data_IF_061080753146
#
_entry.id   IF_061080753146
#
_cell.length_a   1.000
_cell.length_b   1.000
_cell.length_c   1.000
_cell.angle_alpha   90.00
_cell.angle_beta   90.00
_cell.angle_gamma   90.00
#
_symmetry.space_group_name_H-M   'P 1'
#
loop_
_entity.id
_entity.type
_entity.pdbx_description
1 polymer ?
#
# COMPACT_ATOMS: atom_id res chain seq x y z
N UNK A 1 26.71 1.72 11.37
CA UNK A 1 25.84 2.68 11.02
C UNK A 1 24.10 1.96 10.31
N UNK A 2 23.79 1.36 10.98
CA UNK A 2 22.51 0.58 10.73
C UNK A 2 20.84 1.87 10.47
N UNK A 3 20.73 2.23 9.03
CA UNK A 3 19.93 3.60 8.84
C UNK A 3 18.80 2.97 8.57
N UNK A 4 17.80 4.04 8.67
CA UNK A 4 16.40 3.97 8.03
C UNK A 4 16.01 4.91 7.82
N UNK A 5 15.91 6.27 6.67
CA UNK A 5 15.68 7.06 6.65
C UNK A 5 14.32 7.15 5.51
N UNK A 6 13.28 8.28 5.74
CA UNK A 6 12.72 8.91 3.99
C UNK A 6 12.49 10.37 3.98
N UNK A 7 13.04 10.65 3.28
CA UNK A 7 12.92 12.23 3.04
C UNK A 7 12.20 12.55 1.95
N UNK A 8 11.11 13.34 1.83
CA UNK A 8 10.73 14.12 0.52
C UNK A 8 10.62 15.76 0.79
N UNK A 9 10.82 16.13 -0.13
CA UNK A 9 10.39 17.48 -0.26
C UNK A 9 10.13 17.95 -1.84
N UNK A 10 8.80 17.93 -2.23
CA UNK A 10 8.43 18.59 -3.25
C UNK A 10 6.99 19.51 -3.14
N UNK A 11 7.64 20.89 -4.20
CA UNK A 11 6.96 22.09 -3.61
C UNK A 11 6.76 21.98 -2.23
N UNK A 12 5.29 22.96 -1.75
CA UNK A 12 5.29 22.90 -0.05
C UNK A 12 5.45 21.98 0.55
N UNK A 13 5.04 20.22 -0.19
CA UNK A 13 5.43 19.12 1.39
C UNK A 13 6.88 18.82 1.27
N UNK A 14 6.72 18.82 2.43
CA UNK A 14 8.08 18.28 3.37
C UNK A 14 7.71 17.09 4.27
N UNK A 15 8.54 16.19 4.25
CA UNK A 15 8.24 15.35 5.18
C UNK A 15 9.87 14.72 5.56
N UNK A 16 10.24 14.24 6.63
CA UNK A 16 11.75 14.00 7.17
C UNK A 16 11.51 12.85 8.55
N UNK A 17 11.82 11.72 7.95
CA UNK A 17 12.06 11.21 9.35
C UNK A 17 13.18 9.94 9.03
N UNK A 18 13.78 10.15 10.27
CA UNK A 18 15.69 8.55 10.25
C UNK A 18 14.71 8.00 11.18
N UNK A 19 15.17 6.65 11.14
CA UNK A 19 15.04 5.71 12.50
C UNK A 19 16.83 5.81 12.18
N UNK A 20 17.46 5.47 14.01
CA UNK A 20 18.96 5.35 13.90
C UNK A 20 18.55 3.99 14.61
N UNK A 21 19.26 2.72 14.15
CA UNK A 21 19.34 1.49 14.23
C UNK A 21 20.42 1.13 14.92
N UNK A 22 20.48 1.09 16.09
CA UNK A 22 22.08 0.14 16.83
C UNK A 22 21.89 -1.08 17.08
N UNK A 23 22.73 -1.48 17.53
CA UNK A 23 22.79 -3.13 17.86
C UNK A 23 21.13 -3.58 18.86
N UNK A 24 21.21 -2.86 19.43
CA UNK A 24 19.30 -2.87 20.35
C UNK A 24 18.30 -2.61 19.66
N UNK A 25 18.00 -2.13 18.80
CA UNK A 25 16.82 -1.84 17.58
C UNK A 25 16.08 -2.85 17.69
N UNK A 26 14.99 -2.93 18.15
CA UNK A 26 13.78 -3.96 17.82
C UNK A 26 13.14 -4.10 16.98
N UNK A 27 12.64 -5.03 15.91
CA UNK A 27 12.16 -5.28 14.91
C UNK A 27 10.87 -4.45 14.90
N UNK A 28 9.46 -4.21 15.91
CA UNK A 28 9.20 -4.15 16.02
C UNK A 28 9.04 -1.96 15.99
N UNK A 29 10.33 -1.50 16.06
CA UNK A 29 10.36 -0.33 16.15
C UNK A 29 10.96 -0.33 14.45
N UNK A 30 11.33 -1.01 13.86
CA UNK A 30 12.02 -0.78 12.02
C UNK A 30 10.49 -0.97 11.58
N UNK A 31 9.08 -1.58 12.02
CA UNK A 31 7.87 -2.31 11.44
C UNK A 31 7.31 -0.89 11.26
N UNK A 32 7.35 0.00 12.82
CA UNK A 32 6.27 1.14 13.60
C UNK A 32 7.29 2.33 12.11
N UNK A 33 8.44 2.09 12.25
CA UNK A 33 8.79 3.02 10.59
C UNK A 33 8.79 3.16 9.61
N UNK A 34 8.73 1.80 9.04
CA UNK A 34 8.25 1.37 7.59
C UNK A 34 6.59 1.53 7.98
N UNK A 35 5.55 1.61 8.36
CA UNK A 35 4.63 1.57 8.43
C UNK A 35 3.81 2.95 8.17
N UNK A 36 4.59 4.23 9.17
CA UNK A 36 4.75 5.64 8.79
C UNK A 36 5.16 5.91 7.56
N UNK A 37 6.40 5.64 7.08
CA UNK A 37 7.16 5.95 5.87
C UNK A 37 6.44 5.74 4.58
N UNK A 38 5.35 4.40 4.75
CA UNK A 38 4.40 3.68 3.98
C UNK A 38 3.17 4.83 3.86
N UNK A 39 2.74 4.90 4.51
CA UNK A 39 1.57 5.69 4.81
C UNK A 39 1.46 6.54 4.15
N UNK A 40 3.00 8.21 4.73
CA UNK A 40 3.20 9.29 3.92
C UNK A 40 3.10 8.97 2.12
N UNK A 41 4.21 7.98 1.83
CA UNK A 41 4.44 7.86 0.85
C UNK A 41 2.95 7.85 -0.47
N UNK A 42 2.36 6.83 0.03
CA UNK A 42 0.73 6.85 -0.34
C UNK A 42 0.11 7.81 -0.34
N UNK A 43 -0.62 8.04 0.80
CA UNK A 43 -1.06 9.18 0.91
C UNK A 43 -0.68 10.63 -0.28
N UNK A 44 0.44 10.65 0.00
CA UNK A 44 1.56 11.63 -0.93
C UNK A 44 0.90 11.50 -2.31
N UNK A 45 0.99 10.10 -2.74
CA UNK A 45 0.76 9.93 -4.11
C UNK A 45 -0.38 9.90 -4.73
N UNK A 46 -0.97 9.35 -3.93
CA UNK A 46 -2.50 9.91 -4.52
C UNK A 46 -3.14 11.17 -4.62
N UNK A 47 -2.60 11.89 -3.45
CA UNK A 47 -2.31 13.56 -3.68
C UNK A 47 -2.26 14.37 -4.85
N UNK A 48 -0.95 13.35 -5.59
CA UNK A 48 -0.56 13.99 -6.71
C UNK A 48 -1.00 13.12 -7.90
N UNK A 49 -1.96 12.49 -7.83
CA UNK A 49 -2.94 11.72 -8.76
C UNK A 49 -3.32 12.35 -9.02
N UNK A 50 -4.10 13.45 -9.21
CA UNK A 50 -5.40 14.38 -9.71
C UNK A 50 -6.61 13.59 -9.76
N UNK A 51 -6.72 12.74 -9.17
CA UNK A 51 -8.11 12.46 -8.02
C UNK A 51 -8.58 13.20 -7.44
N UNK A 52 -10.00 12.98 -7.26
CA UNK A 52 -10.86 14.30 -6.36
C UNK A 52 -11.20 13.01 -5.74
N UNK A 53 -10.50 13.23 -4.52
CA UNK A 53 -10.45 11.97 -3.15
C UNK A 53 -11.42 12.02 -2.39
N UNK A 54 -12.10 13.49 -2.62
CA UNK A 54 -12.97 13.75 -1.60
C UNK A 54 -14.45 12.97 -2.21
N UNK A 55 -14.34 13.52 -3.16
CA UNK A 55 -15.69 12.44 -4.33
C UNK A 55 -15.18 11.05 -4.22
N UNK A 56 -14.36 10.29 -4.31
CA UNK A 56 -14.12 9.25 -4.19
C UNK A 56 -14.39 8.37 -3.09
N UNK A 57 -14.05 8.99 -1.94
CA UNK A 57 -13.76 8.82 -0.60
C UNK A 57 -15.64 8.48 -0.04
N UNK A 58 -16.27 9.92 -0.41
CA UNK A 58 -17.46 9.76 -0.24
C UNK A 58 -18.76 8.86 -0.86
N UNK A 59 -18.18 8.25 -2.25
CA UNK A 59 -19.17 7.31 -2.39
C UNK A 59 -18.54 5.97 -1.83
N UNK A 60 -17.49 5.77 -1.26
CA UNK A 60 -16.74 4.88 -0.98
C UNK A 60 -17.45 3.96 0.53
N UNK A 61 -17.95 5.55 1.15
CA UNK A 61 -18.36 6.15 2.94
C UNK A 61 -19.72 5.37 2.54
N UNK A 62 -20.87 5.52 1.67
CA UNK A 62 -21.87 5.81 1.35
C UNK A 62 -22.22 4.08 1.03
N UNK A 63 -21.19 3.35 0.20
CA UNK A 63 -21.21 2.13 0.13
C UNK A 63 -20.95 1.37 1.04
N UNK A 64 -19.81 1.63 2.29
CA UNK A 64 -19.93 0.75 3.16
C UNK A 64 -21.05 1.38 4.31
N UNK A 65 -21.72 2.18 4.51
CA UNK A 65 -22.76 2.42 5.21
C UNK A 65 -22.21 2.23 6.61
N UNK A 66 -23.30 1.27 7.34
CA UNK A 66 -23.13 1.03 8.45
C UNK A 66 -22.99 -0.88 8.91
N UNK A 67 -22.20 -1.19 7.42
CA UNK A 67 -21.64 -2.46 7.42
C UNK A 67 -20.66 -3.07 8.45
N UNK A 68 -20.59 -3.94 9.10
CA UNK A 68 -20.00 -4.45 10.55
C UNK A 68 -18.50 -4.95 9.56
N UNK A 69 -17.54 -4.79 10.12
CA UNK A 69 -16.03 -5.31 9.79
C UNK A 69 -16.14 -6.77 9.17
N UNK A 70 -15.28 -7.31 8.04
CA UNK A 70 -15.63 -8.78 7.61
C UNK A 70 -15.95 -9.02 6.10
N UNK A 71 -15.55 -10.45 5.43
CA UNK A 71 -15.20 -10.12 4.00
C UNK A 71 -16.75 -9.95 3.17
N UNK A 72 -17.72 -10.52 3.88
CA UNK A 72 -19.10 -10.46 3.30
C UNK A 72 -19.64 -9.09 3.34
N UNK A 73 -19.02 -7.77 4.31
CA UNK A 73 -19.24 -6.43 4.01
C UNK A 73 -18.64 -6.01 2.71
N UNK A 74 -17.57 -6.72 2.24
CA UNK A 74 -17.20 -6.02 1.34
C UNK A 74 -17.80 -6.71 -0.24
N UNK A 75 -18.67 -7.75 0.26
CA UNK A 75 -19.68 -8.32 -1.17
C UNK A 75 -20.91 -7.49 -1.10
N UNK A 76 -21.15 -7.59 0.39
CA UNK A 76 -22.30 -6.62 0.53
C UNK A 76 -22.61 -5.32 -0.04
N UNK A 77 -21.18 -4.45 0.29
CA UNK A 77 -21.24 -3.20 -0.25
C UNK A 77 -20.84 -2.84 -2.09
N UNK A 78 -20.41 -4.22 -2.26
CA UNK A 78 -19.69 -4.11 -3.74
C UNK A 78 -21.12 -4.28 -4.82
N UNK A 79 -21.84 -5.52 -4.05
CA UNK A 79 -23.14 -6.00 -4.84
C UNK A 79 -24.41 -4.88 -4.92
N UNK A 80 -23.96 -4.06 -4.16
CA UNK A 80 -25.06 -2.60 -3.77
C UNK A 80 -25.17 -1.93 -5.05
N UNK A 81 -23.68 -1.75 -5.95
CA UNK A 81 -23.46 -0.70 -6.73
C UNK A 81 -23.08 -1.57 -8.15
N UNK A 82 -23.51 -0.40 -9.25
CA UNK A 82 -23.49 -1.55 -10.75
C UNK A 82 -21.90 -1.54 -11.02
N UNK A 83 -21.33 -2.00 -11.70
CA UNK A 83 -19.90 -1.97 -12.59
C UNK A 83 -19.91 -0.34 -13.36
N UNK A 84 -21.11 -0.15 -13.83
CA UNK A 84 -21.44 1.24 -14.98
C UNK A 84 -21.50 2.66 -14.31
N UNK A 85 -21.53 2.49 -12.95
CA UNK A 85 -21.79 2.97 -11.79
C UNK A 85 -20.71 3.37 -11.57
N UNK A 86 -19.89 2.47 -10.93
CA UNK A 86 -18.71 3.09 -10.99
C UNK A 86 -17.72 3.91 -11.71
N UNK A 87 -17.78 2.80 -12.92
CA UNK A 87 -16.56 3.78 -14.16
C UNK A 87 -17.23 5.08 -14.25
N UNK A 88 -18.70 5.14 -14.42
CA UNK A 88 -19.12 6.77 -14.19
C UNK A 88 -18.26 7.34 -13.28
N UNK A 89 -18.48 6.88 -11.97
CA UNK A 89 -17.89 7.97 -10.76
C UNK A 89 -16.27 7.90 -11.17
N UNK A 90 -15.31 7.16 -11.44
CA UNK A 90 -14.04 7.35 -11.78
C UNK A 90 -13.76 7.89 -12.65
N UNK A 91 -14.34 8.07 -13.72
CA UNK A 91 -14.31 9.01 -14.98
C UNK A 91 -14.81 10.31 -14.82
N UNK A 92 -15.82 10.49 -13.37
CA UNK A 92 -16.11 12.06 -13.41
C UNK A 92 -15.26 12.25 -12.25
N UNK A 93 -14.35 11.84 -11.07
CA UNK A 93 -13.66 12.22 -10.50
C UNK A 93 -11.90 12.66 -10.82
N UNK A 94 -12.08 12.47 -12.31
CA UNK A 94 -10.36 12.43 -12.69
C UNK A 94 -11.07 13.73 -14.17
N UNK A 95 -9.81 15.06 -14.39
CA UNK A 95 -9.88 15.24 -15.28
C UNK A 95 -9.22 14.93 -17.19
N UNK A 96 -8.59 13.85 -16.70
CA UNK A 96 -8.23 12.67 -17.96
C UNK A 96 -8.30 11.26 -17.60
N UNK A 97 -9.61 10.88 -18.41
CA UNK A 97 -9.79 9.74 -18.34
C UNK A 97 -8.70 8.13 -17.91
N UNK A 98 -7.93 8.81 -18.62
CA UNK A 98 -6.57 7.63 -18.88
C UNK A 98 -6.33 7.76 -17.09
N UNK A 99 -6.58 8.44 -16.34
CA UNK A 99 -6.40 8.57 -14.61
C UNK A 99 -7.46 7.94 -14.12
N UNK A 100 -9.01 7.80 -14.30
CA UNK A 100 -9.59 6.32 -14.30
C UNK A 100 -9.06 5.33 -13.16
N UNK A 101 -8.00 4.80 -14.15
CA UNK A 101 -7.29 3.61 -12.79
C UNK A 101 -6.93 3.84 -11.33
N UNK A 102 -6.44 5.27 -11.39
CA UNK A 102 -6.11 5.69 -9.91
C UNK A 102 -7.19 6.14 -9.14
N UNK A 103 -7.99 6.29 -9.73
CA UNK A 103 -9.80 6.33 -9.32
C UNK A 103 -10.07 5.48 -8.69
N UNK A 104 -10.06 4.21 -9.31
CA UNK A 104 -10.37 2.79 -8.96
C UNK A 104 -9.72 2.04 -7.69
N UNK A 105 -8.43 2.66 -8.04
CA UNK A 105 -7.62 2.26 -7.05
C UNK A 105 -7.76 3.08 -5.28
N UNK A 106 -8.11 4.24 -5.71
CA UNK A 106 -8.39 5.00 -3.97
C UNK A 106 -9.65 4.61 -3.81
N UNK A 107 -10.41 4.40 -4.49
CA UNK A 107 -11.89 3.68 -4.22
C UNK A 107 -11.89 2.70 -3.21
N UNK A 108 -11.26 1.23 -3.84
CA UNK A 108 -10.98 0.20 -2.75
C UNK A 108 -10.61 0.58 -1.78
N UNK A 109 -8.65 1.52 -1.65
CA UNK A 109 -8.37 1.75 -0.73
C UNK A 109 -9.77 2.31 0.57
N UNK A 110 -10.28 3.45 -0.58
CA UNK A 110 -10.90 4.26 0.55
C UNK A 110 -12.33 3.04 1.07
N UNK A 111 -13.06 2.26 0.39
CA UNK A 111 -13.35 1.48 0.72
C UNK A 111 -13.27 0.40 2.14
N UNK A 112 -11.97 -0.21 1.75
CA UNK A 112 -11.40 -1.05 2.93
C UNK A 112 -11.24 -0.43 4.10
N UNK A 113 -10.77 1.01 4.06
CA UNK A 113 -10.39 1.68 5.26
C UNK A 113 -11.75 1.77 5.93
N UNK A 114 -12.95 1.96 5.27
CA UNK A 114 -14.56 2.66 6.16
C UNK A 114 -15.18 1.22 6.42
N UNK A 115 -14.76 0.27 5.76
CA UNK A 115 -15.08 -1.32 6.26
C UNK A 115 -14.06 -1.60 7.42
N UNK A 116 -12.89 -0.85 7.86
CA UNK A 116 -12.19 -1.29 9.18
C UNK A 116 -10.93 -2.37 8.93
N UNK A 117 -10.75 -2.77 7.80
CA UNK A 117 -9.94 -4.10 7.02
C UNK A 117 -8.58 -2.98 7.56
N UNK A 118 -8.00 -3.71 7.46
CA UNK A 118 -6.20 -3.78 7.48
C UNK A 118 -5.73 -4.33 6.56
N UNK A 119 -5.96 -3.42 5.17
CA UNK A 119 -5.61 -3.80 3.64
C UNK A 119 -4.35 -2.84 3.79
N UNK A 120 -4.10 -2.21 4.54
CA UNK A 120 -2.53 -1.38 4.18
C UNK A 120 -2.05 -1.35 5.83
N UNK A 121 -0.68 -2.03 6.20
CA UNK A 121 -0.62 -2.08 8.09
C UNK A 121 -0.06 -0.92 8.29
N UNK A 122 -0.78 -0.16 9.36
CA UNK A 122 -0.75 1.44 9.74
C UNK A 122 0.00 1.65 10.98
N UNK A 123 0.24 2.41 11.17
CA UNK A 123 0.83 3.10 12.44
C UNK A 123 0.40 2.47 13.45
N UNK A 124 -1.21 2.36 13.55
CA UNK A 124 -2.21 1.81 14.53
C UNK A 124 -2.21 0.30 15.37
N UNK A 125 -2.04 -0.45 13.33
CA UNK A 125 -1.86 -1.67 13.24
C UNK A 125 -0.53 -2.33 13.98
N UNK A 126 0.85 -1.48 13.87
CA UNK A 126 1.84 -1.88 14.75
C UNK A 126 1.92 -1.78 16.01
N UNK A 127 1.20 -0.38 16.67
CA UNK A 127 0.86 -0.29 18.15
C UNK A 127 0.16 -1.58 18.59
N UNK A 128 -0.66 -1.85 18.27
CA UNK A 128 -1.81 -2.88 18.38
C UNK A 128 -1.11 -4.11 18.86
N UNK A 129 -0.04 -4.68 17.54
CA UNK A 129 0.58 -5.71 17.23
C UNK A 129 1.77 -6.03 18.69
N UNK A 130 2.46 -5.08 18.58
CA UNK A 130 3.36 -4.74 19.73
C UNK A 130 2.98 -3.67 20.90
N UNK A 131 2.06 -3.68 21.82
CA UNK A 131 1.69 -2.73 23.14
C UNK A 131 3.00 -2.42 23.45
N UNK A 132 3.56 -1.26 23.63
CA UNK A 132 4.83 -0.72 24.39
C UNK A 132 6.07 -0.42 22.91
N UNK A 133 5.56 -0.95 21.85
CA UNK A 133 6.68 0.55 20.77
C UNK A 133 6.79 1.60 20.65
N UNK A 134 7.44 2.08 21.36
CA UNK A 134 8.07 3.36 21.02
C UNK A 134 8.87 4.02 20.15
N UNK A 135 7.93 5.27 19.34
CA UNK A 135 8.92 5.75 18.71
C UNK A 135 10.31 5.93 18.75
N UNK A 136 11.15 5.33 18.37
CA UNK A 136 12.61 5.32 18.51
C UNK A 136 13.14 6.63 17.89
N UNK A 137 13.97 6.87 18.82
CA UNK A 137 14.53 8.79 18.81
C UNK A 137 14.64 9.16 17.46
N UNK A 138 13.87 9.78 16.71
CA UNK A 138 13.96 10.42 15.64
C UNK A 138 15.22 11.14 15.43
N UNK A 139 16.18 11.07 14.27
CA UNK A 139 16.69 12.88 13.94
C UNK A 139 15.57 13.50 12.56
N UNK A 140 15.52 14.56 13.55
CA UNK A 140 15.00 15.66 11.74
C UNK A 140 16.27 15.84 11.50
N UNK A 141 16.18 14.75 10.22
CA UNK A 141 17.26 14.66 9.51
C UNK A 141 17.34 16.09 8.53
N UNK A 142 18.32 16.91 8.53
CA UNK A 142 18.22 18.41 8.11
C UNK A 142 17.93 18.35 6.27
N UNK A 143 16.89 18.36 5.67
CA UNK A 143 16.89 19.16 4.53
C UNK A 143 17.80 19.61 3.77
N UNK A 144 18.69 20.00 3.18
CA UNK A 144 18.66 20.63 1.83
C UNK A 144 19.95 19.81 1.11
N UNK A 145 20.05 19.97 -0.06
CA UNK A 145 20.39 20.63 -1.42
C UNK A 145 20.15 20.00 -2.48
N UNK A 146 19.23 20.09 -4.01
CA UNK A 146 18.20 19.82 -4.07
C UNK A 146 17.53 19.41 -5.48
N UNK A 147 15.98 19.10 -5.51
CA UNK A 147 14.92 18.83 -4.37
C UNK A 147 14.36 17.51 -4.40
N UNK A 148 14.06 16.96 -3.32
CA UNK A 148 14.41 15.75 -3.05
C UNK A 148 13.36 14.55 -3.02
N UNK A 149 13.39 13.54 -3.13
CA UNK A 149 12.87 12.23 -2.47
C UNK A 149 13.94 10.81 -2.13
N UNK A 150 13.77 10.35 -1.68
CA UNK A 150 14.92 9.82 -1.16
C UNK A 150 14.78 9.22 0.45
N UNK A 151 14.32 7.45 -0.06
CA UNK A 151 13.87 6.42 0.84
C UNK A 151 15.57 5.88 1.26
N UNK A 152 16.22 5.43 2.40
CA UNK A 152 17.49 4.76 2.81
C UNK A 152 17.12 3.88 3.67
N UNK A 153 18.36 2.67 3.33
CA UNK A 153 17.66 1.43 4.58
C UNK A 153 19.16 0.73 4.44
N UNK A 154 19.32 0.47 5.96
CA UNK A 154 20.39 -0.68 6.26
C UNK A 154 19.97 -1.06 7.70
N UNK A 155 19.19 -2.60 7.60
CA UNK A 155 18.42 -2.96 8.98
C UNK A 155 19.29 -4.32 8.86
N UNK A 156 19.64 -5.05 9.71
CA UNK A 156 20.80 -5.98 9.35
C UNK A 156 21.04 -6.19 7.98
N UNK A 157 21.13 -7.37 7.19
CA UNK A 157 21.57 -7.63 6.06
C UNK A 157 20.59 -6.28 5.02
N UNK A 158 19.26 -5.69 5.11
CA UNK A 158 18.81 -5.16 4.34
C UNK A 158 19.21 -3.64 4.37
N UNK A 159 19.86 -3.64 3.13
CA UNK A 159 20.13 -2.41 2.53
C UNK A 159 19.26 -1.64 1.44
N UNK A 160 18.63 -0.68 1.44
CA UNK A 160 18.06 -0.35 -0.07
C UNK A 160 17.73 1.60 -0.01
N UNK A 161 18.33 2.09 -0.99
CA UNK A 161 18.48 3.82 -1.13
C UNK A 161 17.26 3.92 -2.28
N UNK A 162 16.38 4.95 -2.08
CA UNK A 162 15.80 5.16 -3.97
C UNK A 162 15.71 7.12 -3.39
N UNK A 163 16.88 7.25 -4.37
CA UNK A 163 16.65 8.54 -4.31
C UNK A 163 16.22 9.69 -5.54
N UNK A 164 15.80 10.53 -5.50
CA UNK A 164 15.41 11.25 -6.97
C UNK A 164 14.95 12.74 -6.26
N UNK A 165 16.39 13.78 -7.69
CA UNK A 165 16.11 15.17 -7.56
C UNK A 165 15.17 15.73 -8.61
N UNK A 166 14.74 16.69 -8.10
CA UNK A 166 13.69 17.41 -8.38
C UNK A 166 14.17 18.38 -8.60
N UNK A 167 13.44 18.90 -10.21
CA UNK A 167 14.02 20.16 -10.50
C UNK A 167 12.49 21.15 -11.20
N UNK A 168 12.82 21.90 -11.98
CA UNK A 168 11.10 22.72 -12.81
C UNK A 168 10.81 21.89 -13.64
N UNK A 169 11.44 20.67 -13.90
CA UNK A 169 11.45 20.28 -15.43
C UNK A 169 10.91 18.82 -14.59
N UNK A 170 10.82 18.41 -13.34
CA UNK A 170 10.14 17.50 -12.84
C UNK A 170 8.62 17.51 -13.03
N UNK A 171 8.53 16.07 -13.38
CA UNK A 171 6.65 15.75 -13.65
C UNK A 171 5.89 15.15 -12.49
N UNK A 172 4.67 15.75 -12.15
CA UNK A 172 4.00 15.63 -10.98
C UNK A 172 3.90 13.89 -11.22
N UNK A 173 3.87 13.25 -12.08
CA UNK A 173 3.69 11.03 -12.56
C UNK A 173 5.28 11.09 -11.97
N UNK A 174 5.93 11.75 -12.53
CA UNK A 174 7.72 10.98 -11.86
C UNK A 174 7.18 10.79 -10.62
N UNK A 175 7.19 12.22 -9.70
CA UNK A 175 7.27 11.89 -8.09
C UNK A 175 6.56 11.15 -7.85
N UNK A 176 5.50 11.19 -8.24
CA UNK A 176 3.70 9.53 -7.83
C UNK A 176 4.79 8.46 -8.42
N UNK A 177 5.29 8.36 -9.32
CA UNK A 177 6.21 6.86 -9.54
C UNK A 177 7.24 6.43 -8.83
N UNK A 178 8.02 7.78 -8.11
CA UNK A 178 8.50 7.43 -6.95
C UNK A 178 8.12 7.40 -5.56
N UNK A 179 7.29 7.82 -5.31
CA UNK A 179 6.69 7.70 -4.14
C UNK A 179 5.56 5.97 -4.06
N UNK A 180 5.55 5.80 -5.34
CA UNK A 180 4.95 4.43 -5.26
C UNK A 180 5.80 3.63 -5.17
N UNK A 181 6.88 3.59 -6.10
CA UNK A 181 8.41 2.58 -5.60
C UNK A 181 8.76 2.32 -4.61
N UNK A 182 9.11 3.57 -3.61
CA UNK A 182 9.31 3.68 -1.88
C UNK A 182 8.21 2.82 -1.18
N UNK A 183 6.89 2.99 -1.73
CA UNK A 183 6.43 2.42 -0.53
C UNK A 183 5.92 0.77 -1.37
N UNK A 184 6.31 0.28 -2.72
CA UNK A 184 6.20 -1.10 -3.12
C UNK A 184 7.24 -1.83 -2.42
N UNK A 185 8.55 -0.96 -1.97
CA UNK A 185 9.80 -1.56 -1.28
C UNK A 185 9.66 -1.57 0.23
N UNK A 186 9.12 -1.12 0.44
CA UNK A 186 8.35 -0.95 2.09
C UNK A 186 7.91 -2.20 2.07
N UNK A 187 6.87 -2.10 1.40
CA UNK A 187 5.86 -3.13 1.35
C UNK A 187 6.30 -5.08 1.88
N UNK A 188 7.16 -4.95 0.69
CA UNK A 188 7.31 -6.48 0.61
C UNK A 188 8.84 -6.85 1.78
N UNK A 189 9.11 -5.26 2.74
CA UNK A 189 10.09 -5.87 3.68
C UNK A 189 9.43 -6.13 4.92
N UNK A 190 8.61 -4.95 5.01
CA UNK A 190 7.22 -4.82 6.30
C UNK A 190 7.30 -6.59 6.50
N UNK A 191 6.46 -7.32 5.63
CA UNK A 191 5.44 -8.31 5.35
C UNK A 191 6.74 -9.63 5.79
N UNK A 192 8.44 -9.53 5.19
CA UNK A 192 9.42 -9.97 5.54
C UNK A 192 9.77 -10.10 6.90
N UNK A 193 9.94 -8.80 7.52
CA UNK A 193 10.08 -8.84 8.96
C UNK A 193 9.34 -8.56 9.92
N UNK A 194 8.08 -8.81 9.42
CA UNK A 194 6.73 -9.22 10.16
C UNK A 194 6.78 -10.90 10.43
N UNK A 195 7.72 -11.40 10.11
CA UNK A 195 7.37 -12.79 10.27
C UNK A 195 5.78 -13.39 9.11
N UNK A 196 5.33 -12.60 8.38
CA UNK A 196 4.35 -13.09 7.77
C UNK A 196 4.57 -14.33 6.76
N UNK A 197 3.88 -15.38 7.12
CA UNK A 197 4.00 -16.91 6.09
C UNK A 197 3.51 -16.62 4.63
N UNK A 198 3.57 -15.44 3.97
CA UNK A 198 4.03 -15.16 2.73
C UNK A 198 3.12 -16.32 1.72
N UNK A 199 4.35 -17.61 1.36
CA UNK A 199 4.00 -18.72 1.05
C UNK A 199 2.47 -19.41 0.65
N UNK A 200 2.43 -19.29 2.14
CA UNK A 200 0.82 -20.08 2.33
C UNK A 200 0.20 -19.02 2.26
N UNK A 201 0.02 -17.57 2.37
CA UNK A 201 -1.00 -16.30 1.73
C UNK A 201 -1.47 -16.90 0.51
N UNK A 202 0.05 -16.83 -0.61
CA UNK A 202 0.60 -16.61 -1.86
C UNK A 202 -0.57 -18.16 -2.81
N UNK A 203 -0.38 -18.98 -1.55
CA UNK A 203 -1.10 -20.75 -2.14
C UNK A 203 -2.37 -20.63 -1.90
N UNK A 204 -3.13 -19.93 -0.77
CA UNK A 204 -4.45 -19.74 -0.66
C UNK A 204 -5.20 -18.68 -1.54
N UNK A 205 -4.37 -17.71 -1.86
CA UNK A 205 -4.96 -16.64 -2.98
C UNK A 205 -4.75 -17.39 -4.50
N UNK A 206 -3.73 -17.98 -4.88
CA UNK A 206 -4.11 -18.32 -6.04
C UNK A 206 -4.86 -19.55 -6.44
N UNK A 207 -5.67 -20.21 -5.63
CA UNK A 207 -6.74 -21.36 -5.16
C UNK A 207 -7.86 -19.86 -5.49
N UNK A 208 -8.40 -19.23 -4.66
CA UNK A 208 -9.26 -18.29 -4.68
C UNK A 208 -9.38 -17.50 -6.26
N UNK A 209 -8.63 -17.27 -6.83
CA UNK A 209 -8.23 -16.28 -7.93
C UNK A 209 -8.56 -17.38 -9.40
N UNK A 210 -8.02 -18.53 -9.13
CA UNK A 210 -7.90 -19.69 -10.18
C UNK A 210 -8.81 -19.25 -11.09
N UNK A 211 -8.96 -19.42 -12.47
CA UNK A 211 -9.30 -19.11 -13.34
C UNK A 211 -10.38 -17.69 -13.41
N UNK A 212 -10.06 -16.91 -12.51
CA UNK A 212 -11.30 -15.88 -12.87
C UNK A 212 -10.51 -14.44 -13.28
N UNK A 213 -11.19 -13.66 -13.56
CA UNK A 213 -10.51 -12.60 -14.64
C UNK A 213 -11.28 -11.33 -13.87
N UNK A 214 -10.14 -10.13 -13.89
CA UNK A 214 -10.99 -9.07 -13.18
C UNK A 214 -12.18 -8.46 -13.36
N UNK A 215 -12.96 -8.32 -12.75
CA UNK A 215 -14.27 -8.29 -12.40
C UNK A 215 -15.60 -8.07 -11.25
N UNK A 216 -15.85 -6.89 -11.21
CA UNK A 216 -16.27 -6.19 -10.19
C UNK A 216 -16.90 -7.93 -9.26
N UNK A 217 -17.98 -8.84 -9.95
CA UNK A 217 -18.66 -9.76 -9.58
C UNK A 217 -17.35 -10.67 -9.06
N UNK A 218 -16.85 -10.86 -9.41
CA UNK A 218 -15.73 -11.95 -9.20
C UNK A 218 -15.29 -11.38 -7.37
N UNK A 219 -14.96 -10.19 -7.26
CA UNK A 219 -14.64 -9.99 -6.17
C UNK A 219 -15.38 -10.19 -4.83
N UNK A 220 -17.20 -10.20 -5.61
CA UNK A 220 -18.45 -10.22 -4.41
C UNK A 220 -18.36 -11.70 -5.02
N UNK A 221 -18.27 -12.52 -5.41
CA UNK A 221 -18.54 -14.37 -5.41
C UNK A 221 -17.26 -14.02 -4.28
N UNK A 222 -16.02 -14.21 -4.50
CA UNK A 222 -15.31 -14.27 -3.33
C UNK A 222 -15.37 -14.40 -2.35
N UNK A 223 -15.43 -12.91 -1.96
CA UNK A 223 -15.81 -12.45 -0.65
C UNK A 223 -17.07 -13.17 0.27
N UNK A 224 -18.16 -13.47 -0.46
CA UNK A 224 -19.56 -13.82 0.17
C UNK A 224 -19.53 -15.66 -0.10
N UNK A 225 -18.13 -16.15 -0.71
CA UNK A 225 -18.13 -17.43 -0.23
C UNK A 225 -17.26 -17.95 0.82
N UNK A 226 -16.20 -16.69 1.21
CA UNK A 226 -15.00 -16.58 2.34
C UNK A 226 -15.87 -17.06 4.10
N UNK A 227 -15.65 -18.42 4.50
CA UNK A 227 -16.26 -18.24 5.75
C UNK A 227 -15.23 -17.53 6.81
N UNK A 228 -15.83 -16.61 7.49
CA UNK A 228 -14.83 -15.52 8.06
C UNK A 228 -14.04 -15.88 9.79
N UNK A 229 -14.80 -16.99 9.82
CA UNK A 229 -14.14 -18.09 10.87
C UNK A 229 -12.76 -17.99 10.52
N UNK A 230 -12.93 -19.20 9.15
CA UNK A 230 -11.63 -20.11 8.92
C UNK A 230 -10.80 -18.85 8.60
N UNK A 231 -11.29 -18.28 7.33
CA UNK A 231 -10.18 -16.68 7.24
C UNK A 231 -9.68 -16.04 8.16
N UNK A 232 -10.36 -15.96 9.45
CA UNK A 232 -9.63 -15.43 10.45
C UNK A 232 -8.39 -15.98 11.14
N UNK A 233 -8.87 -17.55 11.11
CA UNK A 233 -8.01 -18.60 11.86
C UNK A 233 -6.87 -18.60 11.10
N UNK A 234 -7.01 -18.62 9.81
CA UNK A 234 -5.98 -18.89 8.73
C UNK A 234 -4.96 -18.05 9.10
N UNK A 235 -5.28 -16.11 8.87
CA UNK A 235 -4.48 -15.26 8.66
C UNK A 235 -3.57 -15.42 10.25
N UNK A 236 -4.62 -15.53 11.30
CA UNK A 236 -3.85 -15.44 12.51
C UNK A 236 -2.74 -16.63 12.69
N UNK A 237 -2.82 -17.50 12.44
CA UNK A 237 -1.81 -18.63 11.96
C UNK A 237 -0.76 -17.99 10.86
N UNK A 238 -0.83 -17.23 10.49
CA UNK A 238 0.33 -16.99 9.45
C UNK A 238 0.73 -16.15 9.71
N UNK A 239 1.06 -15.69 11.11
CA UNK A 239 2.08 -14.72 11.80
C UNK A 239 2.60 -15.46 13.07
N UNK A 240 3.69 -15.06 13.49
CA UNK A 240 4.19 -15.36 14.64
C UNK A 240 3.82 -15.30 15.89
N UNK A 241 2.95 -13.83 16.05
CA UNK A 241 2.15 -13.26 16.93
C UNK A 241 0.76 -12.90 16.92
N UNK A 242 -0.12 -13.82 17.06
CA UNK A 242 -1.85 -13.36 16.95
C UNK A 242 -2.39 -12.16 16.82
N UNK A 243 -1.60 -11.29 17.73
CA UNK A 243 -1.68 -9.72 17.73
C UNK A 243 -1.96 -9.11 15.92
N UNK A 244 -0.46 -9.40 15.45
CA UNK A 244 -0.20 -9.23 13.99
C UNK A 244 -1.01 -9.41 13.02
N UNK A 245 -2.02 -10.28 13.37
CA UNK A 245 -3.31 -10.87 12.45
C UNK A 245 -3.44 -9.43 11.69
N UNK A 246 -3.59 -8.59 11.95
CA UNK A 246 -3.81 -7.56 10.67
C UNK A 246 -2.40 -7.46 9.43
N UNK A 247 -1.70 -8.23 9.64
CA UNK A 247 -0.18 -7.78 9.16
C UNK A 247 -0.98 -9.26 7.99
N UNK A 248 -0.99 -10.14 8.31
CA UNK A 248 -1.70 -11.04 7.25
C UNK A 248 -2.41 -10.58 6.45
N UNK A 249 -3.45 -10.31 7.05
CA UNK A 249 -4.96 -9.54 6.10
C UNK A 249 -4.37 -8.85 5.30
N UNK A 250 -3.16 -7.83 5.65
CA UNK A 250 -3.19 -6.45 4.63
C UNK A 250 -2.21 -7.48 3.24
N UNK A 251 -1.54 -8.49 4.03
CA UNK A 251 -0.95 -8.97 2.56
C UNK A 251 -1.58 -9.69 1.85
N UNK A 252 -3.17 -10.35 2.62
CA UNK A 252 -3.84 -11.29 1.55
C UNK A 252 -4.85 -10.39 0.74
N UNK A 253 -5.31 -9.35 1.32
CA UNK A 253 -5.89 -8.57 0.93
C UNK A 253 -5.39 -8.35 -0.79
N UNK A 254 -3.43 -7.99 0.37
CA UNK A 254 -2.95 -7.15 -1.21
C UNK A 254 -2.56 -8.22 -2.41
N UNK A 255 -2.14 -8.80 -2.34
CA UNK A 255 -2.15 -10.09 -2.56
C UNK A 255 -3.30 -10.81 -3.88
N UNK A 256 -4.42 -10.82 -3.30
CA UNK A 256 -5.77 -11.29 -4.14
C UNK A 256 -5.91 -10.41 -4.94
N UNK A 257 -6.34 -9.17 -4.83
CA UNK A 257 -6.75 -7.93 -5.73
C UNK A 257 -5.69 -7.81 -6.58
N UNK A 258 -4.62 -7.74 -6.25
CA UNK A 258 -2.94 -7.41 -7.60
C UNK A 258 -3.54 -8.89 -8.23
N UNK A 259 -3.71 -10.13 -7.61
CA UNK A 259 -3.86 -11.46 -8.72
C UNK A 259 -4.88 -11.26 -9.87
N UNK A 260 -5.77 -10.67 -9.48
CA UNK A 260 -7.14 -10.64 -10.14
C UNK A 260 -7.11 -9.38 -10.97
N UNK A 261 -5.71 -8.33 -10.95
CA UNK A 261 -5.76 -7.89 -11.30
C UNK A 261 -5.92 -5.96 -11.11
N UNK A 262 -7.07 -5.92 -9.99
CA UNK A 262 -7.12 -5.06 -9.52
C UNK A 262 -6.22 -4.11 -8.63
N UNK A 263 -5.88 -2.81 -8.18
CA UNK A 263 -5.20 -2.10 -7.82
C UNK A 263 -6.01 -1.55 -6.08
N UNK A 264 -5.59 -1.54 -4.75
CA UNK A 264 -5.72 -0.15 -3.98
C UNK A 264 -5.12 0.69 -3.72
N UNK A 265 -3.80 0.49 -4.48
CA UNK A 265 -2.73 1.62 -4.25
C UNK A 265 -2.20 2.41 -5.45
N UNK A 266 -1.71 3.23 -5.84
CA UNK A 266 -1.11 4.07 -6.79
C UNK A 266 0.08 2.85 -7.13
N UNK A 267 0.19 2.24 -8.18
CA UNK A 267 1.73 1.45 -8.57
C UNK A 267 2.22 1.88 -9.85
N UNK A 268 3.48 1.93 -9.96
CA UNK A 268 4.41 1.62 -10.73
C UNK A 268 4.07 1.71 -11.85
N UNK A 269 3.38 -0.11 -12.39
CA UNK A 269 3.05 -0.71 -13.51
C UNK A 269 1.53 0.33 -14.31
N UNK A 270 0.71 0.65 -13.62
CA UNK A 270 -0.34 1.54 -13.72
C UNK A 270 0.32 2.89 -14.12
N UNK A 271 1.16 3.82 -13.31
CA UNK A 271 1.52 4.65 -14.11
C UNK A 271 2.33 4.98 -15.26
N UNK A 272 3.12 3.86 -15.58
CA UNK A 272 3.80 3.13 -16.91
C UNK A 272 2.76 3.70 -18.01
N UNK A 273 1.42 2.67 -17.73
CA UNK A 273 0.21 2.77 -18.81
C UNK A 273 -0.35 4.08 -19.16
N UNK A 274 -0.81 4.42 -17.89
CA UNK A 274 -1.11 6.29 -18.13
C UNK A 274 -0.11 7.48 -18.67
N UNK A 275 1.22 7.32 -18.30
CA UNK A 275 2.28 8.16 -18.91
C UNK A 275 3.30 7.05 -19.46
N UNK A 276 3.39 6.64 -21.21
CA UNK A 276 4.00 5.79 -21.31
C UNK A 276 6.13 6.74 -21.67
N UNK A 277 5.99 8.07 -21.39
CA UNK A 277 6.92 8.88 -21.30
C UNK A 277 7.52 8.76 -20.19
N UNK A 278 7.14 8.07 -19.04
CA UNK A 278 7.52 7.78 -17.71
C UNK A 278 8.66 7.31 -17.80
N UNK A 279 10.03 7.58 -17.68
CA UNK A 279 11.46 6.93 -17.89
C UNK A 279 12.06 6.78 -16.47
N UNK A 280 11.24 5.41 -15.80
CA UNK A 280 11.79 4.31 -14.64
C UNK A 280 12.74 3.24 -14.85
N UNK A 281 13.59 3.36 -14.49
CA UNK A 281 14.66 2.49 -14.53
C UNK A 281 13.97 1.04 -14.00
N UNK A 282 14.19 0.29 -14.82
CA UNK A 282 13.60 -1.12 -14.45
C UNK A 282 14.42 -1.47 -13.67
N UNK A 283 14.20 -2.32 -12.69
CA UNK A 283 15.31 -2.99 -11.75
C UNK A 283 15.98 -3.86 -12.78
N UNK A 284 17.15 -3.83 -12.46
CA UNK A 284 17.88 -4.47 -13.25
C UNK A 284 17.50 -6.78 -12.99
N UNK A 285 17.27 -6.60 -13.83
CA UNK A 285 17.06 -8.50 -13.54
C UNK A 285 17.74 -8.82 -13.00
N UNK A 286 18.25 -9.58 -11.73
CA UNK A 286 19.32 -11.01 -11.67
C UNK A 286 19.40 -11.41 -12.92
N UNK A 287 20.85 -11.03 -13.40
CA UNK A 287 21.37 -12.23 -14.10
C UNK A 287 21.57 -13.54 -13.87
N UNK A 288 20.82 -14.76 -14.56
CA UNK A 288 21.06 -15.33 -14.16
C UNK A 288 22.50 -15.95 -13.72
N UNK A 289 23.01 -16.65 -12.86
CA UNK A 289 24.22 -17.05 -12.34
C UNK A 289 24.82 -18.15 -13.26
N UNK A 290 25.32 -18.13 -13.79
CA UNK A 290 25.91 -18.82 -15.45
C UNK A 290 26.81 -19.73 -14.18
#
# INVERSE_FOLDING_TARGET
MDEIAFKAKYKEWNYAERLQVNEGAKTEEVLLFLAKAREAASAKAFQLSGVDLGKVSSEAKKLAGNLPPGCHSIANALSSVKQAQLKALFASAVKDENLAPLAEAYFYNSLLDELQFDFSVSEDAVKRAFPGVEEAKTGVAGITDGDAIVFAAKYGEWISIKKMSIDEKTQYYEVMAMLASVRETIDRKFFQLAGVAVDGIDARVAVLAKGRRKALGTLVEIFASMDAQETKAFLASSVPNPKAEPFAEAYFFKTLYGTLGFNFEVNVETLKKIFPDLKMPMPKGRKPKK
#
